data_IF_145722431044
#
_entry.id   IF_145722431044
#
_cell.length_a   1.000
_cell.length_b   1.000
_cell.length_c   1.000
_cell.angle_alpha   90.00
_cell.angle_beta   90.00
_cell.angle_gamma   90.00
#
_symmetry.space_group_name_H-M   'P 1'
#
loop_
_entity.id
_entity.type
_entity.pdbx_description
1 polymer ?
#
# COMPACT_ATOMS: atom_id res chain seq x y z
N UNK A 1 -10.23 5.93 -30.30
CA UNK A 1 -8.57 5.24 -30.27
C UNK A 1 -8.94 3.30 -30.40
N UNK A 2 -7.97 3.24 -31.57
CA UNK A 2 -8.37 1.63 -31.33
C UNK A 2 -8.15 1.12 -30.31
N UNK A 3 -8.97 0.21 -29.85
CA UNK A 3 -8.40 -1.03 -28.85
C UNK A 3 -7.46 -1.76 -28.98
N UNK A 4 -6.82 -1.61 -27.60
CA UNK A 4 -5.54 -2.61 -27.58
C UNK A 4 -5.61 -4.12 -26.82
N UNK A 5 -5.42 -5.25 -27.58
CA UNK A 5 -4.96 -6.19 -26.62
C UNK A 5 -4.82 -6.68 -26.21
N UNK A 6 -5.13 -6.93 -24.71
CA UNK A 6 -4.76 -7.05 -23.10
C UNK A 6 -4.28 -8.53 -22.49
N UNK A 7 -5.36 -9.33 -23.20
CA UNK A 7 -4.44 -10.65 -22.92
C UNK A 7 -4.92 -11.88 -24.45
N UNK A 8 -4.27 -13.14 -23.91
CA UNK A 8 -4.67 -14.57 -24.59
C UNK A 8 -6.35 -14.43 -24.63
N UNK A 9 -6.90 -14.20 -23.96
CA UNK A 9 -8.49 -14.20 -24.11
C UNK A 9 -9.35 -13.62 -24.94
N UNK A 10 -8.83 -12.68 -25.51
CA UNK A 10 -9.07 -11.60 -26.83
C UNK A 10 -10.05 -10.32 -25.86
N UNK A 11 -9.62 -10.46 -24.59
CA UNK A 11 -9.79 -8.83 -24.17
C UNK A 11 -8.68 -7.77 -24.33
N UNK A 12 -9.69 -6.90 -24.41
CA UNK A 12 -8.99 -5.19 -24.97
C UNK A 12 -9.22 -4.23 -23.95
N UNK A 13 -8.30 -3.33 -24.18
CA UNK A 13 -8.51 -1.90 -23.20
C UNK A 13 -8.45 -0.66 -24.57
N UNK A 14 -9.25 -0.05 -24.10
CA UNK A 14 -8.90 1.75 -24.78
C UNK A 14 -9.13 2.82 -23.97
N UNK A 15 -9.01 3.50 -24.02
CA UNK A 15 -9.31 5.53 -23.41
C UNK A 15 -10.24 5.39 -24.50
N UNK A 16 -11.33 5.86 -23.35
CA UNK A 16 -12.72 6.50 -23.69
C UNK A 16 -12.58 8.16 -23.29
N UNK A 17 -12.42 9.09 -24.03
CA UNK A 17 -12.31 10.44 -23.79
C UNK A 17 -13.50 11.42 -24.65
N UNK A 18 -14.47 10.67 -25.25
CA UNK A 18 -15.51 11.06 -25.69
C UNK A 18 -16.79 10.49 -24.71
N UNK A 19 -17.77 10.87 -25.41
CA UNK A 19 -19.11 10.43 -24.33
C UNK A 19 -19.13 10.88 -23.23
N UNK A 20 -19.03 12.30 -22.77
CA UNK A 20 -19.50 13.04 -21.76
C UNK A 20 -20.44 13.54 -21.66
N UNK A 21 -21.10 13.45 -22.67
CA UNK A 21 -22.94 14.20 -22.10
C UNK A 21 -23.28 13.94 -20.93
N UNK A 22 -23.83 14.78 -20.19
CA UNK A 22 -23.97 14.31 -18.79
C UNK A 22 -25.80 14.53 -18.67
N UNK A 23 -26.48 15.04 -19.86
CA UNK A 23 -27.93 15.22 -19.72
C UNK A 23 -28.23 13.53 -19.76
N UNK A 24 -27.83 12.34 -19.84
CA UNK A 24 -28.40 11.41 -19.40
C UNK A 24 -28.20 10.71 -17.88
N UNK A 25 -27.46 11.48 -17.23
CA UNK A 25 -27.32 11.00 -15.85
C UNK A 25 -28.43 12.44 -15.05
N UNK A 26 -29.06 11.28 -13.74
CA UNK A 26 -29.97 12.18 -12.78
C UNK A 26 -29.51 13.54 -12.41
N UNK A 27 -30.46 14.77 -12.89
CA UNK A 27 -30.43 16.16 -12.25
C UNK A 27 -29.62 16.72 -11.30
N UNK A 28 -29.76 15.11 -10.04
CA UNK A 28 -28.70 15.85 -8.65
C UNK A 28 -27.03 15.86 -9.30
N UNK A 29 -26.65 14.95 -10.35
CA UNK A 29 -25.34 15.09 -10.65
C UNK A 29 -24.51 16.33 -11.37
N UNK A 30 -23.95 17.26 -10.89
CA UNK A 30 -23.10 18.40 -11.55
C UNK A 30 -22.05 17.80 -13.14
N UNK A 31 -21.82 18.53 -13.58
CA UNK A 31 -21.10 18.33 -14.91
C UNK A 31 -19.35 18.37 -13.88
N UNK A 32 -19.11 19.19 -12.77
CA UNK A 32 -17.93 19.71 -12.88
C UNK A 32 -17.22 18.67 -11.80
N UNK A 33 -17.65 17.79 -11.41
CA UNK A 33 -17.06 16.76 -10.36
C UNK A 33 -16.60 15.52 -11.68
N UNK A 34 -15.45 15.09 -11.38
CA UNK A 34 -15.04 14.33 -12.40
C UNK A 34 -15.39 12.84 -12.02
N UNK A 35 -15.89 12.55 -10.61
CA UNK A 35 -16.72 11.51 -10.64
C UNK A 35 -18.13 11.26 -12.06
N UNK A 36 -18.89 12.55 -11.78
CA UNK A 36 -19.68 12.66 -12.87
C UNK A 36 -19.63 12.17 -14.17
N UNK A 37 -18.58 13.08 -14.44
CA UNK A 37 -17.93 12.81 -15.85
C UNK A 37 -17.56 11.20 -16.33
N UNK A 38 -17.17 10.44 -15.02
CA UNK A 38 -16.82 8.89 -15.26
C UNK A 38 -18.10 8.39 -15.67
N UNK A 39 -19.28 8.29 -15.19
CA UNK A 39 -20.42 8.02 -15.13
C UNK A 39 -21.01 8.42 -16.19
N UNK A 40 -20.91 9.91 -16.71
CA UNK A 40 -21.75 9.98 -17.88
C UNK A 40 -20.69 9.56 -19.41
N UNK A 41 -19.48 8.84 -19.62
CA UNK A 41 -19.07 8.16 -19.75
C UNK A 41 -19.83 6.69 -20.43
N UNK A 42 -19.80 6.00 -18.87
CA UNK A 42 -20.72 4.59 -18.51
C UNK A 42 -21.74 4.88 -19.18
N UNK A 43 -22.97 5.77 -18.67
CA UNK A 43 -24.36 5.94 -19.04
C UNK A 43 -24.52 6.52 -20.76
N UNK A 44 -23.54 6.74 -21.23
CA UNK A 44 -23.54 7.23 -22.78
C UNK A 44 -23.10 5.87 -23.35
N UNK A 45 -22.67 5.18 -23.20
CA UNK A 45 -21.97 3.45 -23.58
C UNK A 45 -23.24 2.78 -23.65
N UNK A 46 -23.75 2.70 -22.21
CA UNK A 46 -24.90 2.31 -22.08
C UNK A 46 -25.89 2.05 -22.87
N UNK A 47 -26.57 3.54 -23.15
CA UNK A 47 -27.82 4.56 -23.89
C UNK A 47 -27.26 3.48 -25.51
N UNK A 48 -25.83 3.46 -25.67
CA UNK A 48 -25.81 3.06 -27.42
C UNK A 48 -26.13 1.15 -27.04
N UNK A 49 -26.20 0.65 -25.82
CA UNK A 49 -26.51 -0.51 -25.97
C UNK A 49 -25.38 -1.75 -26.00
N UNK A 50 -24.19 -1.30 -25.08
CA UNK A 50 -23.56 -1.72 -24.65
C UNK A 50 -23.30 -2.09 -23.27
N UNK A 51 -23.23 -3.29 -22.99
CA UNK A 51 -23.61 -3.94 -21.63
C UNK A 51 -21.99 -3.15 -20.76
N UNK A 52 -22.37 -2.21 -19.88
CA UNK A 52 -21.33 -1.68 -19.02
C UNK A 52 -21.69 -2.03 -17.50
N UNK A 53 -20.07 -2.11 -16.66
CA UNK A 53 -19.88 -2.37 -15.73
C UNK A 53 -18.64 -1.44 -15.07
N UNK A 54 -19.63 -0.56 -14.17
CA UNK A 54 -18.48 0.12 -13.57
C UNK A 54 -17.39 -0.66 -12.18
N UNK A 55 -16.21 -0.60 -12.27
CA UNK A 55 -15.26 -1.24 -11.30
C UNK A 55 -14.48 -0.26 -11.05
N UNK A 56 -14.55 -0.40 -9.40
CA UNK A 56 -14.02 0.79 -8.25
C UNK A 56 -13.58 -0.01 -7.31
N UNK A 57 -12.57 0.98 -6.31
CA UNK A 57 -12.78 0.58 -5.06
C UNK A 57 -13.74 1.92 -4.57
N UNK A 58 -13.58 2.66 -5.22
CA UNK A 58 -14.29 4.22 -4.73
C UNK A 58 -15.89 3.67 -4.03
N UNK A 59 -16.49 3.48 -3.08
CA UNK A 59 -17.91 3.10 -2.81
C UNK A 59 -18.50 4.19 -3.27
N UNK A 60 -18.26 5.71 -2.42
CA UNK A 60 -19.31 6.31 -3.12
C UNK A 60 -19.61 6.63 -4.31
N UNK A 61 -18.26 6.17 -5.56
CA UNK A 61 -18.20 6.15 -7.25
C UNK A 61 -19.28 5.21 -7.74
N UNK A 62 -19.18 3.53 -6.49
CA UNK A 62 -20.02 2.98 -7.23
C UNK A 62 -21.54 2.89 -6.33
N UNK A 63 -21.80 3.84 -5.47
CA UNK A 63 -23.11 3.82 -5.07
C UNK A 63 -23.89 4.94 -6.17
N UNK A 64 -23.00 5.84 -6.73
CA UNK A 64 -23.60 6.82 -8.05
C UNK A 64 -24.29 6.13 -9.02
N UNK A 65 -23.06 5.21 -9.44
CA UNK A 65 -23.35 4.30 -10.55
C UNK A 65 -24.71 3.72 -10.37
N UNK A 66 -24.89 3.14 -9.32
CA UNK A 66 -26.61 2.48 -9.16
C UNK A 66 -27.01 3.05 -9.42
N UNK A 67 -27.20 4.11 -8.90
CA UNK A 67 -28.33 5.61 -8.99
C UNK A 67 -28.32 6.09 -10.67
N UNK A 68 -27.16 5.86 -11.10
CA UNK A 68 -27.20 6.22 -12.93
C UNK A 68 -27.61 4.84 -13.79
N UNK A 69 -28.13 4.29 -12.90
CA UNK A 69 -28.51 2.58 -13.28
C UNK A 69 -27.44 2.02 -14.38
N UNK A 70 -26.01 2.00 -13.77
CA UNK A 70 -25.34 1.48 -14.38
C UNK A 70 -24.71 0.36 -13.03
N UNK A 71 -24.44 -1.21 -13.64
CA UNK A 71 -24.02 -1.82 -13.03
C UNK A 71 -22.61 -1.03 -12.33
N UNK A 72 -22.53 -2.03 -11.28
CA UNK A 72 -21.05 -1.55 -10.33
C UNK A 72 -20.92 -2.33 -9.76
N UNK A 73 -19.37 -3.26 -9.54
CA UNK A 73 -18.40 -3.92 -8.90
C UNK A 73 -17.40 -3.24 -8.29
N UNK A 74 -17.03 -3.78 -7.46
CA UNK A 74 -15.87 -3.73 -6.37
C UNK A 74 -14.44 -4.45 -7.35
N UNK A 75 -13.05 -3.65 -7.29
CA UNK A 75 -12.00 -4.40 -7.92
C UNK A 75 -11.01 -5.06 -6.95
N UNK A 76 -11.25 -6.42 -7.06
CA UNK A 76 -10.67 -6.79 -6.23
C UNK A 76 -9.65 -7.95 -6.22
N UNK A 77 -8.66 -7.04 -7.39
CA UNK A 77 -7.56 -8.15 -8.10
C UNK A 77 -6.73 -7.48 -7.65
N UNK A 78 -6.69 -6.48 -6.43
CA UNK A 78 -5.80 -6.32 -5.57
C UNK A 78 -5.12 -6.69 -4.40
N UNK A 79 -5.74 -7.63 -3.94
CA UNK A 79 -5.73 -8.99 -3.35
C UNK A 79 -4.43 -9.91 -3.59
N UNK A 80 -3.28 -9.39 -4.21
CA UNK A 80 -1.83 -10.03 -4.04
C UNK A 80 -2.20 -10.88 -2.62
N UNK A 81 -2.11 -12.00 -3.39
CA UNK A 81 -1.81 -13.28 -2.18
C UNK A 81 -1.52 -12.79 -0.29
N UNK A 82 -2.43 -12.00 0.20
CA UNK A 82 -1.35 -11.81 1.81
C UNK A 82 -1.07 -12.53 2.32
N UNK A 83 -0.96 -14.05 1.79
CA UNK A 83 -0.26 -14.75 2.48
C UNK A 83 1.09 -15.08 2.50
N UNK A 84 1.54 -13.96 1.57
CA UNK A 84 3.03 -14.17 1.33
C UNK A 84 3.70 -12.98 1.17
N UNK A 85 2.89 -12.10 1.95
CA UNK A 85 3.13 -10.47 2.05
C UNK A 85 5.15 -10.37 2.55
N UNK A 86 5.87 -9.74 2.23
CA UNK A 86 6.96 -9.53 2.80
C UNK A 86 6.59 -8.36 3.71
N UNK A 87 6.66 -8.44 5.12
CA UNK A 87 6.39 -7.32 6.22
C UNK A 87 7.52 -6.81 6.07
N UNK A 88 8.45 -6.41 5.59
CA UNK A 88 9.55 -5.73 6.04
C UNK A 88 10.41 -5.93 7.65
N UNK A 89 10.00 -6.92 7.90
CA UNK A 89 10.69 -7.77 9.14
C UNK A 89 10.85 -8.80 9.36
N UNK A 90 11.61 -8.82 9.87
CA UNK A 90 12.20 -10.32 10.32
C UNK A 90 12.41 -10.67 11.74
N UNK A 91 11.38 -11.54 12.73
CA UNK A 91 11.59 -12.07 14.20
C UNK A 91 12.53 -12.96 14.30
N UNK A 92 13.91 -12.48 14.79
CA UNK A 92 14.32 -13.13 15.82
C UNK A 92 14.62 -13.91 17.01
N UNK A 93 14.67 -14.80 17.52
CA UNK A 93 14.87 -15.00 19.19
C UNK A 93 16.44 -14.75 18.92
N UNK A 94 17.08 -14.49 19.95
CA UNK A 94 18.63 -14.46 20.32
C UNK A 94 18.88 -14.36 21.77
N UNK A 95 20.10 -14.63 22.01
CA UNK A 95 20.35 -14.43 24.04
C UNK A 95 20.56 -12.73 24.15
N UNK A 96 20.50 -13.23 25.84
CA UNK A 96 20.31 -11.80 25.98
C UNK A 96 21.38 -10.63 25.94
N UNK A 97 22.62 -11.34 25.83
CA UNK A 97 23.93 -10.79 25.83
C UNK A 97 23.50 -10.09 24.01
N UNK A 98 22.86 -10.82 23.31
CA UNK A 98 23.29 -10.14 22.04
C UNK A 98 22.45 -8.64 21.90
N UNK A 99 21.01 -8.62 22.76
CA UNK A 99 20.29 -7.69 23.13
C UNK A 99 21.17 -6.44 23.42
N UNK A 100 21.52 -6.98 24.65
CA UNK A 100 22.44 -5.42 25.29
C UNK A 100 23.90 -5.47 24.35
N UNK A 101 24.41 -6.06 23.97
CA UNK A 101 25.49 -5.81 23.18
C UNK A 101 25.05 -4.93 21.87
N UNK A 102 23.68 -4.92 21.21
CA UNK A 102 23.39 -4.06 19.94
C UNK A 102 23.22 -2.28 20.92
N UNK A 103 22.70 -2.77 22.43
CA UNK A 103 22.30 -1.21 22.80
C UNK A 103 23.58 -0.47 23.08
N UNK A 104 24.73 -1.12 23.51
CA UNK A 104 25.93 -0.91 24.05
C UNK A 104 26.79 -0.04 22.72
N UNK A 105 26.82 -0.89 21.88
CA UNK A 105 27.75 -0.80 20.50
C UNK A 105 26.87 -0.38 19.15
N UNK A 106 25.42 -0.24 19.39
CA UNK A 106 24.21 0.49 18.16
C UNK A 106 24.34 -0.40 17.07
N UNK A 107 25.18 -1.03 16.74
CA UNK A 107 25.84 -2.26 15.77
C UNK A 107 26.71 -2.97 15.39
N UNK A 108 25.88 -4.67 15.33
CA UNK A 108 26.75 -5.53 15.62
C UNK A 108 26.31 -6.49 14.07
N UNK A 109 27.68 -7.46 14.06
CA UNK A 109 27.38 -8.45 13.33
C UNK A 109 26.43 -9.69 13.86
N UNK A 110 25.19 -9.71 12.93
CA UNK A 110 24.23 -10.59 13.61
C UNK A 110 24.09 -11.72 12.78
N UNK A 111 24.63 -13.02 12.81
CA UNK A 111 24.45 -14.28 12.33
C UNK A 111 23.49 -14.47 11.59
N UNK A 112 22.52 -14.70 12.97
CA UNK A 112 20.67 -15.27 12.67
C UNK A 112 19.80 -14.29 11.76
N UNK A 113 20.47 -13.18 11.63
CA UNK A 113 20.01 -12.52 10.11
C UNK A 113 20.82 -12.32 8.64
N UNK A 114 21.54 -13.54 8.87
CA UNK A 114 22.67 -13.78 7.35
C UNK A 114 21.34 -13.66 5.97
N UNK A 115 20.50 -14.26 6.52
CA UNK A 115 19.39 -14.72 6.03
C UNK A 115 18.24 -13.69 5.06
N UNK A 116 18.67 -12.48 6.10
CA UNK A 116 17.51 -11.13 6.17
C UNK A 116 18.05 -10.55 4.85
N UNK A 117 17.06 -10.02 3.82
CA UNK A 117 17.31 -8.97 2.93
C UNK A 117 18.27 -7.65 3.15
N UNK A 118 18.76 -6.73 3.14
CA UNK A 118 19.30 -5.39 2.88
C UNK A 118 18.10 -4.84 3.44
N UNK A 119 18.14 -3.65 4.07
CA UNK A 119 17.29 -3.16 4.67
C UNK A 119 15.79 -3.48 5.38
N UNK A 120 15.43 -4.95 5.57
CA UNK A 120 14.77 -5.74 6.50
C UNK A 120 15.09 -4.78 8.03
N UNK A 121 13.89 -4.64 8.66
CA UNK A 121 13.79 -4.90 9.94
C UNK A 121 13.69 -5.89 10.53
N UNK A 122 14.60 -6.05 11.82
CA UNK A 122 14.65 -7.10 12.91
C UNK A 122 14.63 -6.87 14.18
N UNK A 123 13.53 -7.44 14.38
CA UNK A 123 12.90 -7.72 15.71
C UNK A 123 13.46 -9.15 16.47
N UNK A 124 14.48 -8.48 17.49
CA UNK A 124 15.42 -9.28 18.46
C UNK A 124 14.27 -9.61 19.21
N UNK A 125 14.12 -10.64 20.09
CA UNK A 125 13.67 -10.84 20.99
C UNK A 125 14.62 -12.07 21.98
N UNK A 126 14.93 -11.84 23.36
CA UNK A 126 15.29 -12.44 24.48
C UNK A 126 14.48 -12.48 25.47
N UNK A 127 14.63 -13.57 26.14
CA UNK A 127 13.77 -13.94 27.47
C UNK A 127 14.04 -12.68 29.00
N UNK A 128 14.75 -11.41 28.87
CA UNK A 128 15.09 -10.48 29.36
C UNK A 128 14.63 -8.99 28.70
N UNK A 129 14.68 -9.14 27.40
CA UNK A 129 14.15 -7.43 26.24
C UNK A 129 13.89 -7.98 25.22
N UNK A 130 14.02 -6.88 24.47
CA UNK A 130 13.73 -7.50 22.97
C UNK A 130 14.90 -5.71 22.45
N UNK A 131 15.01 -5.56 21.28
CA UNK A 131 15.54 -4.74 20.46
C UNK A 131 15.01 -4.49 18.83
N UNK A 132 14.98 -3.62 18.58
CA UNK A 132 14.67 -3.37 17.10
C UNK A 132 16.10 -2.88 16.46
N UNK A 133 16.14 -3.61 15.34
CA UNK A 133 17.32 -3.63 14.53
C UNK A 133 17.03 -3.59 12.90
N UNK A 134 17.65 -2.74 12.39
CA UNK A 134 17.98 -2.76 10.66
C UNK A 134 19.21 -3.47 9.81
N UNK A 135 19.37 -4.22 9.18
CA UNK A 135 20.16 -4.96 8.23
C UNK A 135 20.50 -4.14 7.70
N UNK A 136 21.72 -3.58 7.40
CA UNK A 136 22.31 -2.60 6.52
C UNK A 136 23.17 -2.93 5.30
N UNK A 137 23.55 -1.72 4.69
CA UNK A 137 24.01 -2.75 3.35
C UNK A 137 25.62 -2.85 3.96
N UNK A 138 26.08 -2.99 5.17
CA UNK A 138 27.47 -3.40 5.85
C UNK A 138 27.41 -4.77 5.98
N UNK A 139 26.22 -5.24 5.94
CA UNK A 139 26.11 -6.58 6.46
C UNK A 139 25.64 -6.85 7.62
N UNK A 140 25.76 -5.64 9.01
CA UNK A 140 25.91 -5.21 9.88
C UNK A 140 23.70 -4.75 10.44
N UNK A 141 23.60 -5.95 11.88
CA UNK A 141 22.36 -5.10 12.36
C UNK A 141 22.26 -3.29 13.30
N UNK A 142 22.19 -2.67 12.53
CA UNK A 142 21.94 -1.28 13.10
C UNK A 142 20.80 -1.25 13.87
N UNK A 143 21.12 -0.50 15.27
CA UNK A 143 19.87 -0.45 16.19
C UNK A 143 19.17 0.67 15.72
N UNK A 144 17.72 0.81 15.44
CA UNK A 144 16.49 1.46 15.02
C UNK A 144 16.22 2.07 16.79
N UNK A 145 16.36 3.64 16.51
CA UNK A 145 16.07 4.00 17.90
C UNK A 145 14.69 4.37 18.04
N UNK A 146 13.92 4.23 19.25
CA UNK A 146 12.64 4.02 19.62
C UNK A 146 11.94 4.96 19.39
N UNK A 147 12.73 6.68 19.91
CA UNK A 147 12.32 7.53 19.84
C UNK A 147 12.82 8.51 19.01
N UNK A 148 13.02 8.11 17.61
CA UNK A 148 13.71 9.20 16.38
C UNK A 148 11.98 10.01 16.04
N UNK A 149 12.16 11.07 15.95
CA UNK A 149 11.28 11.70 15.25
C UNK A 149 11.43 12.10 13.63
N UNK A 150 10.66 12.28 13.46
CA UNK A 150 11.04 12.80 11.80
C UNK A 150 9.76 13.81 11.37
N UNK A 151 9.93 15.13 11.05
CA UNK A 151 8.65 16.46 11.02
C UNK A 151 7.75 15.73 12.18
N UNK A 152 8.21 15.99 13.34
CA UNK A 152 7.11 15.20 14.42
C UNK A 152 6.14 13.87 13.99
N UNK A 153 6.53 13.03 13.30
CA UNK A 153 6.06 11.82 13.53
C UNK A 153 6.97 11.17 13.89
N UNK A 154 6.25 10.20 14.87
CA UNK A 154 6.86 9.25 15.73
C UNK A 154 6.22 7.74 15.22
N UNK A 155 7.32 6.68 15.24
CA UNK A 155 6.49 5.65 15.27
C UNK A 155 6.06 4.93 16.26
N UNK A 156 4.88 4.50 16.50
CA UNK A 156 4.38 3.45 17.16
C UNK A 156 4.60 1.97 17.33
N UNK A 157 4.52 1.46 16.32
CA UNK A 157 4.89 0.44 15.91
C UNK A 157 6.34 -0.04 15.50
N UNK A 158 6.78 -1.14 15.01
CA UNK A 158 7.96 -2.12 14.78
C UNK A 158 7.99 -1.31 13.26
N UNK A 159 7.27 -1.83 12.83
CA UNK A 159 7.36 -1.22 11.58
C UNK A 159 7.27 -0.03 11.21
N UNK A 160 6.58 1.21 11.69
CA UNK A 160 6.40 2.58 11.47
C UNK A 160 8.00 3.04 12.33
N UNK A 161 8.70 2.65 12.95
CA UNK A 161 10.10 2.68 13.82
C UNK A 161 10.93 2.41 11.85
N UNK A 162 10.92 0.95 11.72
CA UNK A 162 11.77 0.90 10.26
C UNK A 162 11.63 1.80 9.50
N UNK A 163 10.33 2.37 8.76
CA UNK A 163 10.02 2.80 8.03
C UNK A 163 10.38 4.10 7.97
N UNK A 164 10.35 4.99 9.61
CA UNK A 164 11.21 5.96 9.74
C UNK A 164 12.72 6.41 9.55
N UNK A 165 13.23 5.00 10.29
CA UNK A 165 14.41 4.60 9.52
C UNK A 165 15.35 5.21 8.61
N UNK A 166 14.54 3.88 7.78
CA UNK A 166 14.83 3.60 6.24
C UNK A 166 14.54 5.44 5.44
N UNK A 167 13.69 6.21 5.84
CA UNK A 167 13.41 6.98 5.49
C UNK A 167 14.44 8.49 5.54
N UNK A 168 14.90 8.18 6.92
CA UNK A 168 15.84 8.93 7.34
C UNK A 168 17.46 8.61 6.71
N UNK A 169 17.64 7.72 6.04
CA UNK A 169 18.98 7.49 5.53
C UNK A 169 19.12 7.30 4.20
N UNK A 170 20.03 8.58 4.17
CA UNK A 170 20.03 9.50 2.59
C UNK A 170 20.74 8.23 1.62
N UNK A 171 21.29 7.14 2.26
CA UNK A 171 21.58 5.94 0.95
C UNK A 171 20.41 4.82 0.76
N UNK A 172 19.10 5.09 1.15
CA UNK A 172 17.67 3.99 0.44
C UNK A 172 17.36 5.01 -0.34
N UNK A 173 17.37 5.07 -1.50
CA UNK A 173 16.63 5.73 -2.57
C UNK A 173 15.08 5.58 -2.91
N UNK A 174 14.86 4.63 -2.24
CA UNK A 174 13.47 3.92 -2.40
C UNK A 174 12.42 3.12 -1.11
N UNK A 175 11.47 4.08 -0.63
CA UNK A 175 10.69 3.16 0.66
C UNK A 175 9.61 3.14 -0.27
N UNK A 176 8.83 2.12 0.19
CA UNK A 176 7.34 1.40 -0.03
C UNK A 176 6.93 1.24 0.61
N UNK A 177 5.54 2.02 1.07
CA UNK A 177 4.95 1.72 2.20
C UNK A 177 3.37 1.31 1.76
N UNK A 178 3.54 -0.25 2.20
CA UNK A 178 1.86 -0.81 1.97
C UNK A 178 0.99 -0.70 3.37
N UNK A 179 -0.50 -0.77 3.47
CA UNK A 179 -0.92 -0.35 4.69
C UNK A 179 -2.36 -1.04 4.11
N UNK A 180 -2.97 -2.03 4.68
CA UNK A 180 -4.06 -2.27 4.33
C UNK A 180 -5.05 -1.03 5.08
N UNK A 181 -6.44 -1.16 4.33
CA UNK A 181 -7.45 -0.66 4.11
C UNK A 181 -8.27 0.03 5.65
N UNK A 182 -8.04 -1.11 6.52
CA UNK A 182 -8.30 -1.38 7.88
C UNK A 182 -7.92 -0.58 8.89
N UNK A 183 -6.39 -0.30 8.56
CA UNK A 183 -5.66 0.23 9.50
C UNK A 183 -5.50 2.05 9.72
N UNK A 184 -6.61 2.38 8.49
CA UNK A 184 -6.88 3.94 8.61
C UNK A 184 -8.04 4.00 9.49
N UNK A 185 -8.54 3.22 9.87
CA UNK A 185 -10.57 3.51 10.46
C UNK A 185 -10.06 3.88 12.10
N UNK A 186 -9.56 3.23 12.71
CA UNK A 186 -9.59 2.73 14.22
C UNK A 186 -9.35 3.73 15.01
N UNK A 187 -8.59 4.50 15.15
CA UNK A 187 -7.71 5.65 15.89
C UNK A 187 -8.01 7.02 15.81
N UNK A 188 -9.36 7.72 15.45
CA UNK A 188 -9.62 8.73 15.59
C UNK A 188 -10.80 8.95 16.71
#
# INVERSE_FOLDING_TARGET
>A
TEPIVVNDAGGTARVELNHVDTSSLPSAFSSAENDHRILAVGRNLADKGLDVTLVSKDLPLRLKASVAGLGAEEYRNELADSDHGWTGLVELDVDTDVVDALYAERSLVLPEAAAAPINAGLVLRSPQGSALARKCADGRAHLVEGDRHLFDVRGRSAEQRVALDLLSDDSVGIVSLAAEPDAIGRDF
#
